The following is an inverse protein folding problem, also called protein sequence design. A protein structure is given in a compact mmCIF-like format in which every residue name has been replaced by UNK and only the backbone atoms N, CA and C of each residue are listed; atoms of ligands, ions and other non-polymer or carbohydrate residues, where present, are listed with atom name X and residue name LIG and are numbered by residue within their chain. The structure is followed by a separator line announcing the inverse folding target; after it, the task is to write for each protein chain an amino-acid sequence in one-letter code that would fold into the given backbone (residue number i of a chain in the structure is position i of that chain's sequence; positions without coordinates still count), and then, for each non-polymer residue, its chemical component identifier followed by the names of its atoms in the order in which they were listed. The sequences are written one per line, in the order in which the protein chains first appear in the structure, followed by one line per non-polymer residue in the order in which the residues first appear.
data_IF_565524168226
#
_entry.id   IF_565524168226
#
_cell.length_a   1.000
_cell.length_b   1.000
_cell.length_c   1.000
_cell.angle_alpha   90.00
_cell.angle_beta   90.00
_cell.angle_gamma   90.00
#
_symmetry.space_group_name_H-M   'P 1'
#
loop_
_entity.id
_entity.type
_entity.pdbx_description
1 polymer ?
#
# COMPACT_ATOMS: atom_id res chain seq x y z
N UNK A 1 -27.24 25.90 52.63
CA UNK A 1 -26.49 24.52 53.64
C UNK A 1 -25.47 24.53 54.32
N UNK A 2 -25.63 24.32 55.59
CA UNK A 2 -24.24 24.29 56.72
C UNK A 2 -23.60 23.04 56.32
N UNK A 3 -22.13 23.81 56.07
CA UNK A 3 -20.95 22.56 55.49
C UNK A 3 -20.83 21.54 56.88
N UNK A 4 -21.26 21.50 57.76
CA UNK A 4 -21.19 20.95 58.90
C UNK A 4 -22.21 19.52 58.50
N UNK A 5 -22.85 19.37 57.30
CA UNK A 5 -24.05 18.68 57.09
C UNK A 5 -23.46 18.03 56.17
N UNK A 6 -22.62 17.71 55.19
CA UNK A 6 -22.19 17.68 54.01
C UNK A 6 -20.46 16.29 54.67
N UNK A 7 -19.96 16.67 55.45
CA UNK A 7 -19.06 15.74 56.30
C UNK A 7 -19.49 14.11 56.19
N UNK A 8 -20.65 13.93 56.81
CA UNK A 8 -20.59 12.49 56.74
C UNK A 8 -20.83 11.91 55.15
N UNK A 9 -21.39 12.63 54.38
CA UNK A 9 -21.58 12.43 52.90
C UNK A 9 -20.30 12.16 52.22
N UNK A 10 -19.24 12.76 52.47
CA UNK A 10 -17.76 12.97 51.90
C UNK A 10 -17.06 11.56 52.53
N UNK A 11 -16.95 11.54 54.03
CA UNK A 11 -16.77 10.17 54.32
C UNK A 11 -16.99 9.16 53.72
N UNK A 12 -18.56 8.52 53.76
CA UNK A 12 -19.08 7.79 53.37
C UNK A 12 -18.74 7.25 51.67
N UNK A 13 -18.49 8.68 50.81
CA UNK A 13 -18.37 8.49 49.72
C UNK A 13 -16.71 8.21 49.19
N UNK A 14 -15.46 8.71 50.51
CA UNK A 14 -14.05 8.28 50.62
C UNK A 14 -14.04 7.15 50.20
N UNK A 15 -15.21 6.11 51.93
CA UNK A 15 -15.22 5.04 51.92
C UNK A 15 -15.85 4.22 50.91
N UNK A 16 -16.86 4.37 50.38
CA UNK A 16 -17.41 3.42 48.87
C UNK A 16 -16.45 4.03 47.69
N UNK A 17 -15.66 4.95 47.47
CA UNK A 17 -14.65 5.28 46.08
C UNK A 17 -13.00 3.88 46.85
N UNK A 18 -12.96 4.30 47.83
CA UNK A 18 -11.84 2.94 48.10
C UNK A 18 -12.28 1.59 48.15
N UNK A 19 -13.89 1.64 48.80
CA UNK A 19 -14.18 0.04 48.32
C UNK A 19 -14.26 -0.33 46.99
N UNK A 20 -14.63 0.28 46.13
CA UNK A 20 -14.64 0.40 44.71
C UNK A 20 -13.37 -0.01 43.94
N UNK A 21 -12.54 1.22 44.40
CA UNK A 21 -11.12 0.73 44.02
C UNK A 21 -10.37 -0.48 44.45
N UNK A 22 -10.60 -0.53 45.57
CA UNK A 22 -9.97 -1.99 45.66
C UNK A 22 -10.70 -3.32 45.45
N UNK A 23 -12.21 -2.92 45.04
CA UNK A 23 -12.98 -4.21 44.65
C UNK A 23 -12.38 -4.54 42.89
N UNK A 24 -12.15 -3.41 42.21
CA UNK A 24 -11.87 -2.90 40.90
C UNK A 24 -10.19 -3.34 40.54
N UNK A 25 -9.37 -2.86 41.77
CA UNK A 25 -7.61 -4.04 41.80
C UNK A 25 -8.01 -5.18 42.05
N UNK A 26 -8.73 -5.41 43.00
CA UNK A 26 -8.55 -7.39 43.12
C UNK A 26 -9.39 -8.33 42.02
N UNK A 27 -10.46 -7.34 41.39
CA UNK A 27 -11.29 -8.07 40.13
C UNK A 27 -9.60 -8.25 39.04
N UNK A 28 -9.13 -7.24 38.98
CA UNK A 28 -7.62 -7.02 37.61
C UNK A 28 -6.78 -8.32 38.26
N UNK A 29 -6.51 -8.34 39.46
CA UNK A 29 -5.48 -9.37 39.52
C UNK A 29 -6.09 -10.10 39.68
N UNK A 30 -7.19 -10.88 39.41
CA UNK A 30 -7.82 -12.23 39.53
C UNK A 30 -7.55 -12.44 38.03
N UNK A 31 -8.70 -11.43 37.48
CA UNK A 31 -8.31 -11.44 36.01
C UNK A 31 -6.89 -11.57 35.30
N UNK A 32 -5.88 -11.27 35.56
CA UNK A 32 -4.53 -11.40 35.47
C UNK A 32 -4.09 -12.63 35.61
N UNK A 33 -4.54 -13.19 37.27
CA UNK A 33 -3.88 -14.50 37.59
C UNK A 33 -4.65 -15.86 36.50
N UNK A 34 -6.24 -15.73 36.48
CA UNK A 34 -6.73 -16.45 35.37
C UNK A 34 -5.83 -16.54 33.93
N UNK A 35 -5.68 -15.39 33.31
CA UNK A 35 -5.35 -15.25 31.93
C UNK A 35 -3.95 -15.92 31.98
N UNK A 36 -2.99 -15.93 33.17
CA UNK A 36 -1.56 -16.61 33.31
C UNK A 36 -1.79 -18.11 33.57
N UNK A 37 -2.62 -18.42 34.32
CA UNK A 37 -3.07 -20.13 34.29
C UNK A 37 -3.78 -20.39 33.28
N UNK A 38 -4.55 -19.61 32.10
CA UNK A 38 -4.71 -19.89 31.20
C UNK A 38 -3.66 -20.34 30.15
N UNK A 39 -2.11 -19.94 30.07
CA UNK A 39 -1.35 -19.77 29.45
C UNK A 39 -0.55 -21.55 29.37
N UNK A 40 0.12 -21.95 27.75
CA UNK A 40 0.32 -23.37 27.85
C UNK A 40 1.88 -23.06 28.12
N UNK A 41 2.53 -21.94 27.92
CA UNK A 41 3.82 -21.60 28.32
C UNK A 41 3.92 -19.79 29.03
N UNK A 42 5.43 -19.95 29.90
CA UNK A 42 5.27 -18.91 30.49
C UNK A 42 6.61 -18.55 29.96
N UNK A 43 6.48 -17.47 28.84
CA UNK A 43 7.56 -17.25 27.97
C UNK A 43 7.63 -16.30 27.32
N UNK A 44 8.74 -15.29 27.00
CA UNK A 44 8.27 -14.13 26.39
C UNK A 44 9.24 -14.12 25.02
N UNK A 45 8.95 -13.66 24.10
CA UNK A 45 9.08 -13.73 22.37
C UNK A 45 10.94 -13.42 21.94
N UNK A 46 11.75 -12.37 23.16
CA UNK A 46 12.67 -12.28 23.15
C UNK A 46 13.72 -13.58 23.77
N UNK A 47 12.92 -14.65 24.61
CA UNK A 47 13.68 -15.40 24.65
C UNK A 47 14.04 -16.66 24.05
N UNK A 48 12.99 -15.95 22.64
CA UNK A 48 13.38 -17.73 22.27
C UNK A 48 14.59 -17.16 20.62
N UNK A 49 15.58 -18.71 20.48
CA UNK A 49 16.34 -18.60 20.06
C UNK A 49 16.31 -19.50 18.38
N UNK A 50 15.38 -20.38 18.71
CA UNK A 50 15.30 -22.17 17.63
C UNK A 50 13.69 -22.23 18.31
N UNK A 51 13.60 -22.73 16.60
CA UNK A 51 11.93 -22.69 16.36
C UNK A 51 12.31 -24.06 15.56
N UNK A 52 11.59 -25.08 15.39
CA UNK A 52 11.58 -26.43 14.29
C UNK A 52 10.27 -26.95 14.31
N UNK A 53 9.79 -26.66 13.40
CA UNK A 53 8.29 -27.51 12.68
C UNK A 53 8.52 -29.00 12.14
N UNK A 54 8.36 -29.86 13.20
CA UNK A 54 8.35 -31.30 12.55
C UNK A 54 6.68 -31.70 12.04
N UNK A 55 6.60 -32.10 10.92
CA UNK A 55 5.52 -32.78 10.13
C UNK A 55 5.79 -34.18 9.92
N UNK A 56 5.83 -35.42 10.19
CA UNK A 56 6.19 -36.57 10.21
C UNK A 56 8.10 -36.57 9.71
N UNK A 57 8.21 -36.55 8.41
CA UNK A 57 9.54 -37.06 8.33
C UNK A 57 10.19 -35.32 7.67
N UNK A 58 9.14 -34.29 7.26
CA UNK A 58 10.00 -32.96 7.22
C UNK A 58 10.37 -32.26 8.14
N UNK A 59 10.96 -31.49 8.25
CA UNK A 59 11.58 -30.64 9.26
C UNK A 59 11.93 -29.08 8.80
N UNK A 60 11.07 -28.34 9.50
CA UNK A 60 11.69 -26.74 9.00
C UNK A 60 12.28 -26.21 10.49
N UNK A 61 13.26 -25.87 10.30
CA UNK A 61 14.35 -25.33 11.41
C UNK A 61 15.11 -23.85 11.39
N UNK A 62 14.33 -22.92 12.21
CA UNK A 62 14.49 -21.42 11.83
C UNK A 62 15.70 -21.34 13.39
N UNK A 63 16.67 -20.75 12.89
CA UNK A 63 17.51 -20.06 14.24
C UNK A 63 17.74 -18.60 13.75
N UNK A 64 17.49 -17.94 15.44
CA UNK A 64 18.37 -16.19 15.65
C UNK A 64 19.09 -16.28 15.45
N UNK A 65 20.09 -15.37 14.62
CA UNK A 65 21.69 -15.21 14.64
C UNK A 65 21.49 -13.91 14.11
N UNK A 66 22.61 -12.67 15.17
CA UNK A 66 22.79 -11.07 15.05
C UNK A 66 21.28 -10.42 14.94
N UNK A 67 20.20 -10.99 15.46
CA UNK A 67 18.85 -10.85 15.92
C UNK A 67 18.09 -11.11 14.49
N UNK A 68 17.94 -11.72 13.46
CA UNK A 68 17.90 -12.11 12.27
C UNK A 68 17.42 -13.53 12.35
N UNK A 69 16.38 -13.98 11.96
CA UNK A 69 15.67 -15.35 11.92
C UNK A 69 16.48 -15.78 10.62
N UNK A 70 17.10 -17.07 10.18
CA UNK A 70 17.52 -17.58 9.93
C UNK A 70 16.22 -19.06 9.13
N UNK A 71 16.13 -19.39 8.27
CA UNK A 71 15.63 -20.98 8.12
C UNK A 71 17.63 -21.63 7.35
N UNK A 72 17.43 -22.73 8.75
CA UNK A 72 18.71 -23.78 8.40
C UNK A 72 18.48 -25.39 7.86
N UNK A 73 16.80 -25.27 8.06
CA UNK A 73 17.14 -27.01 7.40
C UNK A 73 15.15 -26.22 6.54
N UNK A 74 15.09 -27.44 5.49
CA UNK A 74 15.73 -28.17 4.93
C UNK A 74 16.77 -26.95 3.51
N UNK A 75 16.50 -25.77 3.87
CA UNK A 75 17.44 -24.73 2.99
C UNK A 75 18.32 -24.03 3.99
N UNK A 76 19.64 -22.99 3.83
CA UNK A 76 19.91 -22.07 4.47
C UNK A 76 19.71 -20.83 3.78
N UNK A 77 18.97 -19.90 4.34
CA UNK A 77 18.25 -18.66 3.96
C UNK A 77 17.60 -17.72 4.83
N UNK A 78 17.39 -16.82 4.39
CA UNK A 78 16.80 -16.09 5.30
C UNK A 78 14.97 -16.11 5.61
N UNK A 79 14.66 -16.48 6.54
CA UNK A 79 13.29 -16.10 7.07
C UNK A 79 12.47 -14.60 6.65
N UNK A 80 11.07 -15.43 6.59
CA UNK A 80 10.01 -14.04 6.80
C UNK A 80 10.38 -13.24 8.23
N UNK A 81 10.68 -12.42 8.27
CA UNK A 81 10.81 -12.08 9.82
C UNK A 81 9.88 -11.42 10.40
N UNK A 82 8.97 -11.53 9.54
CA UNK A 82 7.16 -10.53 9.95
C UNK A 82 6.76 -11.98 10.44
N UNK A 83 6.32 -13.08 9.67
CA UNK A 83 5.81 -14.71 9.72
C UNK A 83 6.36 -15.24 11.23
N UNK A 84 7.70 -14.99 10.63
CA UNK A 84 8.58 -15.32 12.09
C UNK A 84 7.78 -14.72 13.42
N UNK A 85 7.76 -13.49 13.25
CA UNK A 85 7.67 -13.12 14.84
C UNK A 85 5.69 -12.85 14.69
N UNK A 86 5.36 -13.52 14.51
CA UNK A 86 3.59 -13.88 14.59
C UNK A 86 3.75 -15.51 15.16
N UNK A 87 4.40 -16.26 14.33
CA UNK A 87 4.85 -17.20 15.24
C UNK A 87 5.02 -17.11 16.45
N UNK A 88 6.13 -16.25 17.21
CA UNK A 88 7.02 -16.33 18.30
C UNK A 88 5.84 -15.58 19.26
N UNK A 89 5.08 -14.66 18.44
CA UNK A 89 4.27 -14.13 19.87
C UNK A 89 2.72 -15.04 20.10
N UNK A 90 2.33 -15.63 18.77
CA UNK A 90 1.82 -16.96 18.84
C UNK A 90 1.99 -17.93 20.20
N UNK A 91 3.29 -18.06 19.97
CA UNK A 91 3.76 -19.75 20.90
C UNK A 91 3.56 -18.52 22.88
N UNK A 92 3.84 -17.38 22.53
CA UNK A 92 4.55 -16.53 24.05
C UNK A 92 2.72 -16.74 24.56
N UNK A 93 2.10 -16.10 23.63
CA UNK A 93 0.61 -15.98 24.34
C UNK A 93 -0.23 -17.40 23.64
N UNK A 94 -0.13 -18.22 23.91
CA UNK A 94 -0.40 -19.49 24.31
C UNK A 94 -1.37 -19.36 24.88
N UNK A 95 -2.69 -20.23 24.87
CA UNK A 95 -3.79 -20.39 25.51
C UNK A 95 -4.26 -21.71 25.49
N UNK A 96 -4.75 -22.18 26.81
CA UNK A 96 -5.23 -23.79 26.87
C UNK A 96 -6.91 -22.83 26.92
N UNK A 97 -7.30 -23.73 25.98
CA UNK A 97 -9.21 -23.46 25.58
C UNK A 97 -9.95 -24.16 26.73
N UNK A 98 -9.21 -25.66 27.10
CA UNK A 98 -9.96 -26.51 28.14
C UNK A 98 -8.64 -27.44 28.35
N UNK A 99 -8.80 -27.75 29.58
CA UNK A 99 -7.76 -28.99 30.16
C UNK A 99 -8.43 -30.13 30.77
N UNK A 100 -8.39 -31.53 29.46
CA UNK A 100 -8.88 -32.72 30.21
C UNK A 100 -8.14 -33.71 30.84
N UNK A 101 -7.21 -33.04 31.82
CA UNK A 101 -6.74 -33.93 32.91
C UNK A 101 -5.82 -34.97 32.10
N UNK A 102 -4.98 -35.78 32.96
CA UNK A 102 -3.51 -36.31 32.28
C UNK A 102 -4.63 -37.78 31.55
N UNK A 103 -3.96 -38.25 30.25
CA UNK A 103 -4.43 -38.78 29.52
C UNK A 103 -3.22 -39.90 29.03
N UNK A 104 -3.35 -41.86 28.85
CA UNK A 104 -2.39 -42.23 28.91
C UNK A 104 -2.76 -42.90 27.73
N UNK A 105 -3.66 -42.94 26.65
CA UNK A 105 -3.86 -43.65 25.40
C UNK A 105 -4.04 -42.06 24.44
N UNK A 106 -2.76 -41.77 24.11
CA UNK A 106 -2.70 -40.86 22.99
C UNK A 106 -3.42 -40.89 21.71
N UNK A 107 -3.62 -42.27 21.05
CA UNK A 107 -4.34 -42.77 19.70
C UNK A 107 -5.95 -42.05 19.30
N UNK A 108 -6.54 -41.60 20.08
CA UNK A 108 -7.61 -41.16 19.83
C UNK A 108 -7.96 -39.96 19.50
N UNK A 109 -6.39 -38.97 19.95
CA UNK A 109 -6.01 -37.50 20.11
C UNK A 109 -5.43 -37.31 18.58
N UNK A 110 -4.95 -38.27 18.21
CA UNK A 110 -3.79 -37.87 17.25
C UNK A 110 -2.46 -37.87 17.45
N UNK A 111 -1.90 -38.15 19.12
CA UNK A 111 -0.73 -37.71 19.26
C UNK A 111 -0.08 -38.43 19.51
N UNK A 112 -0.45 -39.52 18.95
CA UNK A 112 0.45 -40.89 18.84
C UNK A 112 1.46 -40.54 17.62
N UNK A 113 0.63 -39.89 16.74
CA UNK A 113 1.45 -39.34 15.04
C UNK A 113 0.79 -38.24 14.64
N UNK A 114 1.34 -37.17 15.56
CA UNK A 114 0.64 -35.71 15.53
C UNK A 114 1.26 -35.20 14.60
N UNK A 115 0.32 -34.52 13.95
CA UNK A 115 -0.29 -33.49 12.60
C UNK A 115 1.44 -32.61 12.44
N UNK A 116 1.48 -31.94 13.63
CA UNK A 116 2.34 -30.88 14.03
C UNK A 116 3.29 -30.91 15.11
N UNK A 117 5.04 -31.05 15.56
CA UNK A 117 5.36 -30.68 16.35
C UNK A 117 5.78 -29.62 16.47
N UNK A 118 5.77 -28.71 17.30
CA UNK A 118 6.47 -26.89 17.33
C UNK A 118 7.61 -27.58 18.43
N UNK A 119 9.02 -27.33 18.08
CA UNK A 119 10.06 -27.70 19.13
C UNK A 119 10.38 -26.21 19.06
N UNK A 120 10.97 -25.63 20.09
CA UNK A 120 11.82 -24.55 20.68
C UNK A 120 12.72 -24.64 21.58
N UNK A 121 13.79 -23.10 21.67
CA UNK A 121 13.96 -23.33 22.70
C UNK A 121 14.04 -21.92 23.68
N UNK A 122 13.99 -21.96 24.70
CA UNK A 122 13.97 -20.28 25.56
C UNK A 122 14.31 -20.38 26.81
N UNK A 123 14.97 -19.43 26.93
CA UNK A 123 16.09 -18.73 27.81
C UNK A 123 16.95 -20.37 28.20
N UNK A 124 17.22 -21.18 26.87
CA UNK A 124 18.68 -22.06 27.26
C UNK A 124 17.43 -23.26 27.37
N UNK A 125 16.18 -23.59 27.68
CA UNK A 125 15.60 -24.62 27.84
C UNK A 125 14.66 -25.34 26.82
N UNK A 126 14.97 -26.64 26.25
CA UNK A 126 13.82 -27.34 25.33
C UNK A 126 12.78 -27.02 25.53
N UNK A 127 11.75 -27.06 24.43
CA UNK A 127 10.47 -27.03 24.86
C UNK A 127 10.00 -27.77 23.81
N UNK A 128 8.72 -28.38 24.05
CA UNK A 128 8.12 -28.79 22.66
C UNK A 128 6.08 -28.53 23.20
N UNK A 129 5.81 -28.44 21.82
CA UNK A 129 4.34 -28.55 21.75
C UNK A 129 3.46 -29.59 20.40
N UNK A 130 2.83 -30.50 20.70
CA UNK A 130 2.64 -31.67 20.14
C UNK A 130 1.33 -31.22 20.18
N UNK A 131 0.22 -31.31 18.80
CA UNK A 131 -0.67 -31.01 18.18
C UNK A 131 -1.00 -32.13 17.42
N UNK A 132 -2.08 -32.40 18.21
CA UNK A 132 -2.89 -33.74 17.51
C UNK A 132 -3.69 -33.57 16.41
N UNK A 133 -5.18 -34.26 16.64
CA UNK A 133 -5.85 -34.24 15.49
C UNK A 133 -7.12 -33.22 16.08
N UNK A 134 -7.69 -33.08 14.98
CA UNK A 134 -9.33 -31.68 15.37
C UNK A 134 -10.08 -32.04 16.50
N UNK A 135 -10.52 -31.63 17.61
CA UNK A 135 -11.60 -31.99 18.53
C UNK A 135 -13.12 -31.97 17.65
N UNK A 136 -13.75 -33.09 17.61
CA UNK A 136 -14.76 -32.95 16.61
C UNK A 136 -16.14 -32.55 16.98
N UNK A 137 -16.62 -31.91 16.35
CA UNK A 137 -17.57 -30.61 16.24
C UNK A 137 -16.87 -29.42 16.98
N UNK A 138 -15.83 -28.99 17.14
CA UNK A 138 -14.88 -28.20 17.76
C UNK A 138 -14.43 -27.64 16.71
N UNK A 139 -13.56 -26.18 16.87
CA UNK A 139 -12.94 -25.60 16.09
C UNK A 139 -11.46 -25.53 16.72
N UNK A 140 -11.53 -26.72 17.71
CA UNK A 140 -9.87 -26.81 19.11
C UNK A 140 -9.01 -27.84 18.40
N UNK A 141 -7.94 -28.09 18.56
CA UNK A 141 -6.87 -29.05 18.33
C UNK A 141 -6.52 -29.40 20.06
N UNK A 142 -6.35 -30.94 19.89
CA UNK A 142 -5.80 -31.89 21.12
C UNK A 142 -4.25 -31.69 21.07
N UNK A 143 -3.58 -30.75 22.19
CA UNK A 143 -2.30 -30.83 22.31
C UNK A 143 -1.51 -31.40 23.63
N UNK A 144 -0.72 -31.63 23.54
CA UNK A 144 0.57 -32.25 24.94
C UNK A 144 1.50 -30.86 25.02
N UNK A 145 1.99 -30.58 26.18
CA UNK A 145 3.06 -29.83 26.15
C UNK A 145 4.00 -30.45 27.30
N UNK A 146 5.36 -30.35 26.78
CA UNK A 146 6.49 -30.77 27.07
C UNK A 146 6.72 -32.47 27.15
N UNK A 147 7.15 -32.80 28.44
CA UNK A 147 6.58 -34.34 28.68
C UNK A 147 5.34 -34.16 29.92
N UNK A 148 4.56 -33.44 29.79
CA UNK A 148 3.16 -33.21 30.73
C UNK A 148 2.41 -34.04 30.07
N UNK A 149 1.86 -35.20 30.80
CA UNK A 149 0.71 -35.77 30.17
C UNK A 149 -1.09 -35.34 30.43
N UNK A 150 -0.97 -33.58 30.85
CA UNK A 150 -2.14 -33.37 30.72
C UNK A 150 -2.99 -33.04 29.43
N UNK A 151 -3.77 -33.63 28.69
CA UNK A 151 -4.66 -33.34 27.56
C UNK A 151 -4.78 -31.79 27.70
N UNK A 152 -4.21 -31.08 26.51
CA UNK A 152 -4.82 -29.84 26.80
C UNK A 152 -5.54 -29.75 24.98
N UNK A 153 -6.56 -28.50 25.13
CA UNK A 153 -7.01 -27.75 23.63
C UNK A 153 -6.33 -26.45 23.26
N UNK A 154 -6.11 -26.46 22.22
CA UNK A 154 -6.21 -24.96 21.82
C UNK A 154 -6.63 -24.59 20.30
N UNK A 155 -6.94 -23.39 20.34
CA UNK A 155 -8.03 -22.89 18.87
C UNK A 155 -7.37 -23.06 17.63
N UNK A 156 -8.01 -23.44 16.86
CA UNK A 156 -7.61 -23.32 15.08
C UNK A 156 -6.90 -22.00 15.04
N UNK A 157 -6.80 -21.15 15.40
CA UNK A 157 -6.60 -19.79 15.09
C UNK A 157 -5.11 -19.76 15.66
N UNK A 158 -4.49 -20.59 17.46
CA UNK A 158 -3.81 -20.71 17.65
C UNK A 158 -2.57 -21.87 16.17
N UNK A 159 -3.24 -22.63 16.05
CA UNK A 159 -2.82 -23.53 15.61
C UNK A 159 -2.51 -23.15 14.09
N UNK A 160 -3.17 -22.44 13.55
CA UNK A 160 -2.90 -22.22 11.86
C UNK A 160 -1.99 -21.16 11.47
N UNK A 161 -1.78 -20.12 13.00
CA UNK A 161 -0.17 -19.65 12.85
C UNK A 161 0.53 -20.08 13.56
N UNK A 162 0.71 -20.98 14.07
CA UNK A 162 2.40 -22.15 14.10
C UNK A 162 2.36 -23.21 12.82
N UNK A 163 1.28 -23.36 12.64
CA UNK A 163 1.33 -24.38 10.85
C UNK A 163 1.99 -23.83 9.55
N UNK A 164 2.76 -23.17 9.59
CA UNK A 164 3.73 -22.68 8.70
C UNK A 164 3.99 -23.41 7.82
N UNK A 165 4.27 -23.23 6.26
CA UNK A 165 4.64 -24.08 5.51
C UNK A 165 6.14 -23.50 4.89
N UNK A 166 7.08 -24.24 4.46
CA UNK A 166 8.10 -23.65 4.41
C UNK A 166 8.28 -22.42 3.34
N UNK A 167 7.31 -22.15 2.36
CA UNK A 167 7.22 -21.05 1.41
C UNK A 167 7.04 -20.05 2.03
N UNK A 168 5.99 -20.03 3.13
CA UNK A 168 5.87 -18.81 3.67
C UNK A 168 6.41 -18.33 4.90
N UNK A 169 7.55 -19.22 5.44
CA UNK A 169 9.01 -18.70 6.37
C UNK A 169 10.12 -18.22 5.63
N UNK A 170 9.98 -18.37 4.04
CA UNK A 170 11.33 -17.85 3.34
C UNK A 170 10.88 -16.83 3.22
N UNK A 171 11.85 -16.02 3.25
CA UNK A 171 12.00 -14.37 2.53
C UNK A 171 11.43 -14.67 1.17
N UNK A 172 10.86 -13.64 0.85
CA UNK A 172 9.94 -13.45 -0.09
C UNK A 172 10.20 -12.42 -0.96
N UNK A 173 10.83 -11.49 -0.60
CA UNK A 173 11.72 -9.59 -0.91
C UNK A 173 12.09 -10.34 -2.12
N UNK A 174 11.51 -9.70 -3.79
CA UNK A 174 12.42 -9.58 -4.89
C UNK A 174 13.50 -8.90 -4.74
N UNK A 175 13.40 -7.59 -4.20
CA UNK A 175 14.44 -6.51 -4.46
C UNK A 175 14.45 -5.57 -3.56
N UNK A 176 15.43 -6.12 -2.63
CA UNK A 176 15.58 -5.54 -1.44
C UNK A 176 16.12 -3.56 -1.64
N UNK A 177 15.68 -2.60 -1.40
CA UNK A 177 16.12 -1.06 -1.43
C UNK A 177 15.09 -0.49 -1.02
N UNK A 178 15.84 0.96 -0.38
CA UNK A 178 14.99 1.65 0.29
C UNK A 178 14.88 2.92 -0.77
N UNK A 179 13.43 2.88 -0.52
CA UNK A 179 12.69 4.07 -1.69
C UNK A 179 13.42 5.53 -1.74
N UNK A 180 13.83 5.94 -0.13
CA UNK A 180 14.19 7.28 -0.41
C UNK A 180 16.33 7.55 -1.01
N UNK A 181 16.42 6.05 -0.83
CA UNK A 181 18.09 6.24 -1.33
C UNK A 181 18.02 5.76 -3.20
N UNK A 182 16.77 5.90 -3.34
CA UNK A 182 17.01 5.54 -5.00
C UNK A 182 17.66 6.82 -6.06
N UNK A 183 18.53 6.50 -6.78
CA UNK A 183 18.68 7.69 -7.79
C UNK A 183 18.78 7.29 -9.32
N UNK A 184 18.59 6.00 -9.29
CA UNK A 184 18.10 5.93 -10.68
C UNK A 184 17.84 4.51 -10.81
N UNK A 185 17.00 4.46 -12.13
CA UNK A 185 16.19 3.07 -12.60
C UNK A 185 16.91 2.76 -14.10
N UNK A 186 17.25 1.86 -14.33
CA UNK A 186 17.51 1.39 -15.33
C UNK A 186 17.36 0.13 -15.74
N UNK A 187 16.60 0.30 -17.33
CA UNK A 187 15.96 -1.00 -17.51
C UNK A 187 16.73 -1.44 -19.42
N UNK A 188 16.91 -2.43 -19.19
CA UNK A 188 17.62 -3.08 -20.42
C UNK A 188 16.49 -4.54 -20.94
N UNK A 189 16.02 -4.72 -21.54
CA UNK A 189 14.93 -5.50 -22.19
C UNK A 189 15.76 -5.99 -23.66
N UNK A 190 15.70 -6.73 -24.17
CA UNK A 190 16.38 -7.63 -25.39
C UNK A 190 16.62 -6.66 -26.69
N UNK A 191 15.64 -5.70 -26.74
CA UNK A 191 15.89 -4.74 -27.82
C UNK A 191 16.00 -3.30 -27.43
N UNK A 192 15.89 -2.93 -26.29
CA UNK A 192 16.09 -1.47 -25.79
C UNK A 192 16.23 -1.20 -24.29
N UNK A 193 17.36 -0.37 -24.27
CA UNK A 193 17.76 0.15 -22.96
C UNK A 193 17.25 1.75 -22.37
N UNK A 194 16.78 1.48 -21.44
CA UNK A 194 16.05 3.04 -21.05
C UNK A 194 17.48 3.41 -19.50
N UNK A 195 17.69 4.52 -19.38
CA UNK A 195 18.44 4.96 -18.22
C UNK A 195 17.64 6.03 -17.45
N UNK A 196 17.16 6.31 -16.51
CA UNK A 196 16.66 7.11 -15.94
C UNK A 196 17.14 8.13 -14.29
N UNK A 197 17.25 8.97 -14.05
CA UNK A 197 17.96 10.14 -13.26
C UNK A 197 17.18 10.11 -12.51
N UNK A 198 17.02 10.10 -11.06
CA UNK A 198 16.28 11.33 -10.27
C UNK A 198 16.80 12.45 -9.85
N UNK A 199 16.00 13.66 -10.21
CA UNK A 199 16.60 14.50 -10.11
C UNK A 199 16.25 15.68 -9.08
N UNK A 200 15.14 15.23 -8.54
CA UNK A 200 14.25 15.20 -7.24
C UNK A 200 13.14 14.85 -6.27
N UNK A 201 12.67 15.09 -5.63
CA UNK A 201 11.38 13.95 -5.01
C UNK A 201 10.59 13.01 -6.38
N UNK A 202 10.29 13.64 -6.82
CA UNK A 202 8.99 12.90 -7.64
C UNK A 202 9.53 13.69 -9.34
N UNK A 203 10.94 14.08 -9.71
CA UNK A 203 11.41 14.23 -10.82
C UNK A 203 12.40 13.87 -11.48
N UNK A 204 12.29 13.47 -12.61
CA UNK A 204 13.14 12.27 -13.64
C UNK A 204 13.52 12.80 -15.04
N UNK A 205 14.86 12.09 -15.38
CA UNK A 205 15.04 12.86 -16.35
C UNK A 205 15.94 11.44 -16.89
N UNK A 206 15.91 11.30 -18.27
CA UNK A 206 16.14 10.91 -19.26
C UNK A 206 17.67 11.01 -19.60
N UNK A 207 18.71 9.62 -19.42
CA UNK A 207 20.20 9.58 -19.16
C UNK A 207 20.36 9.92 -20.49
N UNK A 208 20.58 10.98 -21.04
CA UNK A 208 21.35 10.95 -22.52
C UNK A 208 20.06 11.73 -23.51
N UNK A 209 19.22 12.02 -22.76
CA UNK A 209 17.84 12.83 -23.58
C UNK A 209 17.45 13.70 -23.28
N UNK A 210 17.90 14.91 -22.84
CA UNK A 210 17.94 16.05 -21.89
C UNK A 210 16.57 16.37 -21.90
N UNK A 211 16.07 16.83 -23.43
CA UNK A 211 14.56 17.12 -24.02
C UNK A 211 13.35 16.22 -23.31
N UNK A 212 13.86 15.33 -23.19
CA UNK A 212 12.64 14.23 -23.04
C UNK A 212 12.09 14.30 -21.88
N UNK A 213 11.09 14.66 -21.59
CA UNK A 213 10.10 14.66 -20.37
C UNK A 213 9.98 13.89 -19.61
N UNK A 214 10.56 13.09 -18.55
CA UNK A 214 9.75 11.87 -18.11
C UNK A 214 8.08 11.93 -17.24
N UNK A 215 7.61 11.19 -17.17
CA UNK A 215 6.23 11.05 -16.35
C UNK A 215 6.83 10.36 -14.72
N UNK A 216 7.77 11.31 -14.14
CA UNK A 216 8.10 10.89 -12.88
C UNK A 216 7.07 9.86 -11.73
N UNK A 217 5.88 10.31 -11.90
CA UNK A 217 5.13 9.92 -10.77
C UNK A 217 4.77 8.54 -11.54
N UNK A 218 5.38 8.19 -12.85
CA UNK A 218 5.09 6.35 -13.64
C UNK A 218 6.05 5.44 -13.11
N UNK A 219 6.92 6.01 -13.18
CA UNK A 219 8.39 5.60 -12.61
C UNK A 219 8.33 5.24 -10.79
N UNK A 220 7.88 7.03 -10.17
CA UNK A 220 7.71 6.44 -8.51
C UNK A 220 6.77 5.20 -8.47
N UNK A 221 5.59 5.45 -9.20
CA UNK A 221 5.00 3.91 -9.13
C UNK A 221 5.54 2.55 -9.01
N UNK A 222 6.31 2.60 -10.30
CA UNK A 222 6.74 1.42 -10.69
C UNK A 222 7.75 1.06 -10.14
N UNK A 223 8.85 1.97 -8.86
CA UNK A 223 9.87 1.45 -7.78
C UNK A 223 9.03 1.31 -6.67
N UNK A 224 7.47 1.60 -6.37
CA UNK A 224 6.67 0.72 -5.35
C UNK A 224 6.94 -0.26 -5.80
N UNK A 225 5.95 -0.81 -6.74
CA UNK A 225 5.78 -1.93 -6.91
C UNK A 225 6.49 -2.88 -7.45
N UNK A 226 7.95 -2.58 -7.43
CA UNK A 226 8.97 -3.14 -7.27
C UNK A 226 9.61 -3.73 -6.41
N UNK A 227 9.62 -2.40 -5.26
CA UNK A 227 9.97 -2.48 -3.58
C UNK A 227 8.69 -3.94 -3.08
N UNK A 228 7.47 -3.69 -2.80
CA UNK A 228 6.43 -4.45 -2.76
C UNK A 228 6.40 -5.71 -3.17
N UNK A 229 7.07 -6.08 -4.49
CA UNK A 229 6.78 -7.40 -4.54
C UNK A 229 7.34 -8.25 -4.25
N UNK A 230 6.71 -9.64 -4.26
CA UNK A 230 6.99 -10.59 -3.74
C UNK A 230 7.16 -12.11 -4.63
N UNK A 231 8.16 -13.02 -4.55
CA UNK A 231 8.20 -14.43 -4.72
C UNK A 231 7.01 -14.83 -4.57
N UNK A 232 6.28 -15.36 -5.67
CA UNK A 232 4.99 -16.45 -5.46
C UNK A 232 5.36 -17.81 -5.46
N UNK A 233 6.68 -18.45 -5.61
CA UNK A 233 7.14 -19.53 -5.38
C UNK A 233 8.36 -19.47 -5.85
N UNK A 234 9.33 -20.54 -5.33
CA UNK A 234 10.75 -20.91 -5.47
C UNK A 234 10.72 -22.08 -6.24
N UNK A 235 11.75 -22.08 -7.87
CA UNK A 235 12.23 -23.32 -8.14
C UNK A 235 12.89 -24.04 -7.23
N UNK A 236 12.62 -25.19 -7.08
CA UNK A 236 13.60 -26.17 -6.30
C UNK A 236 13.08 -28.09 -6.73
N UNK A 237 14.20 -28.29 -7.41
CA UNK A 237 15.84 -28.00 -7.21
C UNK A 237 16.03 -26.69 -8.09
N UNK A 238 17.05 -25.94 -7.58
CA UNK A 238 17.59 -24.70 -8.92
C UNK A 238 18.24 -25.02 -10.46
N UNK A 239 17.32 -24.31 -11.40
CA UNK A 239 17.20 -24.77 -12.66
C UNK A 239 18.52 -24.89 -13.07
N UNK A 240 18.85 -26.14 -13.61
CA UNK A 240 20.55 -25.99 -14.01
C UNK A 240 20.63 -25.29 -15.61
N UNK A 241 19.58 -24.55 -16.04
CA UNK A 241 19.43 -23.64 -17.55
C UNK A 241 18.81 -22.95 -17.21
N UNK A 242 19.16 -21.74 -17.77
CA UNK A 242 18.34 -20.18 -17.78
C UNK A 242 17.80 -19.84 -19.24
N UNK A 243 18.22 -20.38 -20.03
CA UNK A 243 17.76 -20.14 -21.63
C UNK A 243 16.42 -20.71 -21.74
N UNK A 244 15.62 -21.63 -21.19
CA UNK A 244 14.17 -22.20 -20.76
C UNK A 244 13.09 -20.86 -20.41
N UNK A 245 13.95 -20.58 -19.57
CA UNK A 245 13.30 -19.46 -18.30
C UNK A 245 13.18 -18.02 -18.73
N UNK A 246 14.07 -17.78 -20.49
CA UNK A 246 13.96 -16.64 -20.52
C UNK A 246 15.33 -15.71 -19.63
N UNK A 247 15.89 -15.95 -19.20
CA UNK A 247 17.20 -14.97 -17.63
C UNK A 247 18.37 -14.83 -18.29
N UNK A 248 18.29 -15.00 -19.72
CA UNK A 248 19.62 -14.65 -20.38
C UNK A 248 19.12 -13.69 -20.95
N UNK A 249 20.92 -13.03 -20.78
CA UNK A 249 20.63 -11.63 -21.87
C UNK A 249 20.03 -11.01 -23.12
N UNK A 250 19.85 -12.55 -23.80
CA UNK A 250 18.96 -12.83 -25.18
C UNK A 250 17.72 -12.08 -25.16
N UNK A 251 17.12 -12.79 -24.06
CA UNK A 251 15.25 -12.90 -24.18
C UNK A 251 15.36 -12.14 -22.25
N UNK A 252 15.95 -11.82 -21.22
CA UNK A 252 15.72 -11.07 -20.63
C UNK A 252 15.35 -9.66 -20.17
N UNK A 253 14.48 -9.17 -19.11
CA UNK A 253 14.64 -8.01 -18.95
C UNK A 253 15.54 -8.07 -17.86
N UNK A 254 16.09 -6.67 -17.81
CA UNK A 254 17.29 -6.42 -16.70
C UNK A 254 16.57 -5.34 -16.21
N UNK A 255 16.32 -5.15 -15.08
CA UNK A 255 16.29 -3.87 -14.10
C UNK A 255 17.07 -3.64 -12.63
N UNK A 256 17.86 -2.73 -12.85
CA UNK A 256 18.28 -2.51 -12.18
C UNK A 256 18.00 -0.67 -11.18
N UNK A 257 17.86 -0.83 -9.53
CA UNK A 257 17.70 0.77 -9.01
C UNK A 257 18.95 0.56 -8.50
N UNK A 258 19.43 1.84 -9.06
CA UNK A 258 21.07 2.54 -8.47
C UNK A 258 20.12 3.36 -7.23
N UNK A 259 21.32 2.94 -5.90
CA UNK A 259 20.91 3.66 -4.63
C UNK A 259 22.29 3.99 -3.88
N UNK A 260 22.04 4.58 -2.64
CA UNK A 260 23.02 5.18 -2.04
C UNK A 260 23.64 4.02 -1.89
N UNK A 261 23.22 3.15 -1.13
CA UNK A 261 23.67 1.79 -0.59
C UNK A 261 24.31 0.50 -2.00
N UNK A 262 24.45 1.39 -3.13
CA UNK A 262 24.92 0.33 -4.44
C UNK A 262 23.64 -0.28 -5.24
N UNK A 263 24.14 -0.57 -6.36
CA UNK A 263 22.64 -1.39 -7.56
C UNK A 263 21.91 -2.40 -6.97
N UNK A 264 20.94 -2.35 -7.34
CA UNK A 264 20.35 -3.70 -7.06
C UNK A 264 19.36 -4.08 -8.28
N UNK A 265 19.55 -5.28 -8.74
CA UNK A 265 19.53 -5.85 -10.16
C UNK A 265 18.32 -6.73 -10.09
N UNK A 266 17.27 -6.99 -10.39
CA UNK A 266 15.94 -7.94 -11.24
C UNK A 266 16.35 -8.33 -12.47
N UNK A 267 16.31 -9.47 -12.72
CA UNK A 267 16.02 -10.08 -13.78
C UNK A 267 14.68 -10.73 -14.55
N UNK A 268 13.73 -10.19 -15.01
CA UNK A 268 12.61 -11.05 -15.96
C UNK A 268 12.79 -12.00 -16.89
N UNK A 269 12.01 -13.13 -17.22
CA UNK A 269 12.24 -14.09 -17.96
C UNK A 269 10.80 -13.85 -19.01
N UNK A 270 10.45 -15.32 -19.31
CA UNK A 270 9.66 -15.70 -19.83
C UNK A 270 8.19 -15.74 -18.60
N UNK A 271 7.13 -15.51 -19.54
CA UNK A 271 5.95 -15.80 -18.25
C UNK A 271 5.85 -17.01 -18.64
N UNK A 272 4.43 -17.57 -17.47
CA UNK A 272 4.42 -18.96 -17.05
C UNK A 272 3.04 -18.76 -16.39
N UNK A 273 1.90 -18.57 -17.53
CA UNK A 273 0.30 -18.79 -17.09
C UNK A 273 -0.07 -17.15 -16.30
N UNK A 274 -0.13 -16.85 -15.44
CA UNK A 274 -0.36 -15.71 -14.22
C UNK A 274 0.93 -15.38 -14.09
N UNK A 275 2.52 -16.24 -13.86
CA UNK A 275 4.01 -15.49 -13.48
C UNK A 275 4.54 -15.56 -14.41
N UNK A 276 5.70 -15.05 -14.29
CA UNK A 276 6.72 -14.89 -15.12
C UNK A 276 8.52 -15.30 -14.08
N UNK A 277 9.29 -16.12 -14.59
CA UNK A 277 10.11 -16.05 -13.62
C UNK A 277 10.65 -15.07 -13.58
N UNK A 278 11.72 -15.33 -12.49
CA UNK A 278 12.40 -13.89 -11.97
C UNK A 278 13.74 -14.20 -11.21
N UNK A 279 14.93 -13.53 -11.34
CA UNK A 279 16.17 -13.93 -10.69
C UNK A 279 16.77 -12.42 -9.85
N UNK A 280 16.95 -12.33 -8.37
CA UNK A 280 17.54 -11.05 -8.24
C UNK A 280 19.36 -11.50 -8.50
N UNK A 281 19.78 -10.60 -9.68
CA UNK A 281 20.89 -10.69 -10.24
C UNK A 281 21.64 -11.70 -10.61
N UNK A 282 22.99 -12.19 -10.76
CA UNK A 282 23.53 -13.57 -11.18
C UNK A 282 23.04 -14.62 -9.91
N UNK A 283 23.48 -14.08 -8.83
CA UNK A 283 23.75 -15.23 -7.93
C UNK A 283 22.16 -15.62 -7.21
N UNK A 284 21.06 -14.61 -7.25
CA UNK A 284 19.98 -15.30 -6.37
C UNK A 284 19.29 -16.19 -7.40
N UNK A 285 18.25 -16.88 -6.56
CA UNK A 285 17.70 -18.00 -6.51
C UNK A 285 16.48 -17.57 -7.90
N UNK A 286 16.06 -18.37 -8.65
CA UNK A 286 15.14 -18.24 -9.59
C UNK A 286 13.61 -18.56 -8.84
N UNK A 287 13.03 -18.01 -9.13
CA UNK A 287 11.52 -17.65 -8.55
C UNK A 287 10.45 -17.47 -9.98
N UNK A 288 9.23 -17.71 -9.23
CA UNK A 288 8.24 -16.92 -9.76
C UNK A 288 7.50 -15.56 -9.23
N UNK A 289 7.27 -14.77 -9.98
CA UNK A 289 6.37 -13.73 -9.62
C UNK A 289 5.20 -13.08 -10.35
N UNK A 290 4.41 -12.17 -9.30
CA UNK A 290 3.30 -11.75 -10.37
C UNK A 290 3.83 -11.69 -11.88
N UNK A 291 3.16 -12.09 -12.88
CA UNK A 291 3.14 -11.47 -14.35
C UNK A 291 2.59 -9.98 -14.37
N UNK A 292 2.25 -8.87 -14.05
CA UNK A 292 1.56 -8.01 -13.23
C UNK A 292 2.73 -7.39 -13.18
N UNK A 293 3.83 -7.81 -12.91
CA UNK A 293 5.34 -6.74 -12.06
C UNK A 293 5.78 -6.40 -13.71
N UNK A 294 6.04 -7.64 -14.82
CA UNK A 294 6.18 -7.72 -15.80
C UNK A 294 5.73 -6.77 -17.11
N UNK A 295 4.16 -6.87 -16.86
CA UNK A 295 3.42 -5.73 -17.85
C UNK A 295 3.34 -4.36 -17.32
N UNK A 296 4.11 -3.78 -15.68
CA UNK A 296 4.03 -2.52 -15.35
C UNK A 296 4.53 -2.31 -15.87
N UNK A 297 6.24 -3.13 -15.68
CA UNK A 297 7.76 -2.53 -16.39
C UNK A 297 7.09 -2.39 -17.92
N UNK A 298 6.62 -2.87 -18.93
CA UNK A 298 6.23 -2.81 -20.01
C UNK A 298 5.64 -1.70 -20.40
N UNK A 299 4.27 -1.51 -19.58
CA UNK A 299 3.29 -0.12 -19.57
C UNK A 299 4.03 0.95 -19.23
N UNK A 300 4.97 0.83 -18.07
CA UNK A 300 5.66 2.40 -17.89
C UNK A 300 6.47 2.93 -18.72
N UNK A 301 7.48 1.88 -19.20
CA UNK A 301 8.53 2.17 -20.90
C UNK A 301 7.77 2.89 -22.00
N UNK A 302 6.51 2.35 -22.07
CA UNK A 302 5.73 2.57 -23.61
C UNK A 302 5.38 3.85 -22.92
N UNK A 303 5.35 4.38 -21.66
CA UNK A 303 4.65 5.96 -21.50
C UNK A 303 5.40 6.37 -20.28
N UNK A 304 7.02 6.74 -20.92
CA UNK A 304 7.18 7.67 -20.02
C UNK A 304 7.45 8.97 -20.65
N UNK A 305 6.82 9.12 -21.46
CA UNK A 305 6.81 10.63 -22.01
C UNK A 305 5.42 11.00 -21.55
N UNK A 306 5.84 12.67 -20.84
CA UNK A 306 5.29 13.48 -20.12
C UNK A 306 4.56 13.99 -21.24
N UNK A 307 3.14 13.74 -21.50
CA UNK A 307 2.70 14.68 -22.60
C UNK A 307 1.77 15.44 -21.79
N UNK A 308 1.47 15.39 -20.38
CA UNK A 308 0.89 16.30 -20.39
C UNK A 308 0.49 18.10 -20.88
N UNK A 309 -0.24 18.52 -20.61
CA UNK A 309 -0.29 19.84 -21.16
C UNK A 309 -0.22 20.76 -20.42
N UNK A 310 -0.09 20.82 -18.74
CA UNK A 310 0.55 21.51 -17.33
C UNK A 310 1.08 20.11 -16.55
N UNK A 311 2.15 20.60 -16.07
CA UNK A 311 2.59 19.83 -14.88
C UNK A 311 3.42 20.50 -14.08
N UNK A 312 2.73 21.94 -13.68
CA UNK A 312 3.00 22.82 -12.75
C UNK A 312 2.21 22.52 -11.13
N UNK A 313 2.85 22.72 -10.33
CA UNK A 313 1.97 22.42 -8.78
C UNK A 313 0.68 23.56 -8.86
N UNK A 314 -0.27 22.79 -8.35
CA UNK A 314 -1.75 23.56 -8.04
C UNK A 314 -2.07 23.87 -6.99
N UNK A 315 -1.11 24.09 -6.42
CA UNK A 315 -0.55 24.80 -5.06
C UNK A 315 -0.39 26.36 -5.31
N UNK A 316 1.18 26.42 -6.53
CA UNK A 316 1.36 28.09 -6.93
C UNK A 316 -0.15 28.60 -7.65
N UNK A 317 -1.04 27.82 -7.77
CA UNK A 317 -2.01 28.56 -8.60
C UNK A 317 -3.05 29.20 -7.82
N UNK A 318 -3.11 30.45 -7.86
CA UNK A 318 -3.74 31.70 -7.11
C UNK A 318 -4.83 31.96 -7.67
N UNK A 319 -4.84 32.27 -9.32
CA UNK A 319 -5.97 32.86 -9.95
C UNK A 319 -6.29 31.74 -11.31
N UNK A 320 -7.49 31.76 -11.35
CA UNK A 320 -7.47 30.59 -12.64
C UNK A 320 -9.07 31.75 -13.60
N UNK A 321 -8.37 31.77 -15.09
CA UNK A 321 -9.44 32.56 -16.39
C UNK A 321 -9.91 31.55 -17.00
N UNK A 322 -11.40 31.34 -17.49
CA UNK A 322 -11.39 30.37 -18.37
C UNK A 322 -12.83 30.50 -18.96
N UNK A 323 -13.33 30.14 -19.97
CA UNK A 323 -14.67 30.69 -20.96
C UNK A 323 -13.92 31.03 -22.06
N UNK A 324 -14.90 30.84 -22.40
CA UNK A 324 -14.95 31.85 -24.52
C UNK A 324 -14.59 33.47 -24.49
N UNK A 325 -14.20 33.70 -25.52
CA UNK A 325 -13.56 34.47 -24.82
C UNK A 325 -15.18 35.73 -25.10
N UNK A 326 -14.87 36.73 -24.24
CA UNK A 326 -16.32 37.98 -23.64
C UNK A 326 -17.46 37.46 -22.89
N UNK A 327 -17.11 36.06 -22.48
CA UNK A 327 -17.53 35.40 -21.28
C UNK A 327 -16.90 34.25 -20.48
N UNK A 328 -15.94 35.03 -19.70
CA UNK A 328 -14.94 34.53 -18.69
C UNK A 328 -15.37 34.39 -16.69
N UNK A 329 -14.85 33.21 -16.43
CA UNK A 329 -14.92 33.47 -15.25
C UNK A 329 -13.42 33.27 -14.65
N UNK A 330 -13.87 34.30 -13.52
CA UNK A 330 -12.22 34.37 -12.80
C UNK A 330 -12.24 33.87 -11.40
N UNK A 331 -11.60 32.37 -10.98
CA UNK A 331 -11.54 32.58 -9.66
C UNK A 331 -10.22 32.59 -9.25
N UNK A 332 -10.35 33.52 -8.38
CA UNK A 332 -9.12 33.96 -7.24
C UNK A 332 -9.03 33.19 -5.80
N UNK A 333 -8.00 32.33 -5.20
CA UNK A 333 -7.93 32.46 -4.11
C UNK A 333 -8.25 33.18 -2.94
N UNK A 334 -9.20 32.69 -2.13
CA UNK A 334 -9.53 33.81 -1.02
C UNK A 334 -9.69 32.80 0.66
N UNK A 335 -8.70 32.77 1.34
CA UNK A 335 -8.90 32.77 2.90
C UNK A 335 -9.25 31.10 2.92
N UNK A 336 -8.88 29.81 2.15
CA UNK A 336 -9.10 28.53 2.07
C UNK A 336 -10.65 28.24 1.06
N UNK A 337 -11.07 29.17 0.30
CA UNK A 337 -11.82 29.02 -0.60
C UNK A 337 -11.25 29.90 -2.16
N UNK A 338 -12.39 29.69 -2.66
CA UNK A 338 -12.35 29.90 -4.48
C UNK A 338 -13.53 30.82 -4.45
N UNK A 339 -13.19 32.29 -4.65
CA UNK A 339 -14.06 33.33 -5.32
C UNK A 339 -14.52 33.26 -6.29
N UNK A 340 -15.31 32.53 -7.22
CA UNK A 340 -15.79 32.74 -8.69
C UNK A 340 -16.55 33.75 -8.87
N UNK A 341 -15.90 34.89 -9.89
CA UNK A 341 -16.81 36.13 -10.32
C UNK A 341 -17.06 35.66 -11.99
N UNK A 342 -18.52 35.59 -12.42
CA UNK A 342 -18.80 35.47 -13.56
C UNK A 342 -18.80 36.52 -14.51
N UNK A 343 -19.45 36.79 -15.99
CA UNK A 343 -18.91 37.95 -17.29
C UNK A 343 -20.11 38.76 -16.66
N UNK A 344 -21.02 38.38 -15.73
CA UNK A 344 -22.22 39.25 -15.24
C UNK A 344 -22.02 40.09 -13.98
N UNK A 345 -21.00 39.48 -13.50
CA UNK A 345 -20.20 39.92 -12.43
C UNK A 345 -20.62 39.74 -10.88
N UNK A 346 -21.67 38.47 -11.20
CA UNK A 346 -22.08 37.41 -9.67
C UNK A 346 -20.22 36.67 -9.38
N UNK A 347 -20.95 37.00 -8.12
CA UNK A 347 -19.72 36.05 -7.62
C UNK A 347 -20.25 34.86 -6.55
N UNK A 348 -19.74 33.84 -6.53
CA UNK A 348 -20.37 32.66 -5.93
C UNK A 348 -18.97 31.96 -5.22
N UNK A 349 -19.07 31.63 -4.36
CA UNK A 349 -17.44 30.56 -3.54
C UNK A 349 -17.75 29.42 -3.67
N UNK A 350 -16.75 28.64 -3.62
CA UNK A 350 -16.47 27.29 -3.97
C UNK A 350 -15.69 26.59 -2.86
N UNK A 351 -15.38 25.83 -2.34
CA UNK A 351 -14.21 24.87 -1.36
C UNK A 351 -13.42 24.51 -2.17
N UNK A 352 -12.10 25.33 -1.80
CA UNK A 352 -10.97 24.69 -2.16
C UNK A 352 -10.53 23.27 -3.15
N UNK A 353 -11.29 22.40 -2.32
CA UNK A 353 -10.99 21.06 -2.55
C UNK A 353 -11.80 20.56 -4.02
N UNK A 354 -12.87 21.37 -4.90
CA UNK A 354 -14.01 21.38 -6.21
C UNK A 354 -13.02 21.80 -7.10
N UNK A 355 -12.21 22.85 -7.13
CA UNK A 355 -11.48 23.86 -7.73
C UNK A 355 -10.15 22.95 -8.06
N UNK A 356 -9.68 22.49 -6.97
CA UNK A 356 -8.27 21.73 -6.89
C UNK A 356 -8.51 20.14 -7.72
N UNK A 357 -9.22 20.18 -7.60
CA UNK A 357 -9.68 18.81 -8.23
C UNK A 357 -10.13 18.64 -9.53
N UNK A 358 -10.93 20.01 -9.87
CA UNK A 358 -10.99 19.78 -11.47
C UNK A 358 -9.10 20.26 -12.58
N UNK A 359 -8.82 20.90 -11.22
CA UNK A 359 -6.91 21.13 -12.15
C UNK A 359 -6.27 19.78 -12.17
N UNK A 360 -6.79 19.37 -10.83
CA UNK A 360 -6.24 17.75 -10.91
C UNK A 360 -6.57 16.65 -12.03
N UNK A 361 -7.76 16.83 -12.73
CA UNK A 361 -8.32 16.34 -13.55
C UNK A 361 -7.87 16.52 -14.84
N UNK A 362 -7.42 17.99 -14.93
CA UNK A 362 -6.74 18.64 -16.21
C UNK A 362 -5.36 18.00 -16.16
N UNK A 363 -4.72 17.87 -14.94
CA UNK A 363 -3.37 17.60 -15.56
C UNK A 363 -3.32 16.37 -16.02
N UNK A 364 -4.28 15.49 -15.99
CA UNK A 364 -4.28 13.86 -16.39
C UNK A 364 -4.60 13.84 -18.12
N UNK A 365 -4.90 14.99 -18.54
CA UNK A 365 -5.04 15.19 -19.67
C UNK A 365 -3.49 15.37 -20.94
N UNK A 366 -3.71 14.45 -21.60
CA UNK A 366 -2.28 14.50 -22.39
C UNK A 366 -2.55 14.56 -24.33
N UNK A 367 -1.56 15.57 -24.65
CA UNK A 367 -2.03 15.98 -25.83
C UNK A 367 -1.15 14.39 -26.64
N UNK A 368 -0.99 14.57 -28.17
CA UNK A 368 -0.92 13.48 -28.76
C UNK A 368 0.17 14.67 -29.35
N UNK A 369 1.02 14.03 -30.09
CA UNK A 369 2.64 14.58 -30.12
C UNK A 369 2.75 15.76 -30.99
N UNK A 370 3.32 16.58 -30.47
CA UNK A 370 3.33 18.21 -31.39
C UNK A 370 3.19 18.18 -32.60
N UNK A 371 2.44 19.10 -32.84
CA UNK A 371 2.25 19.39 -34.78
C UNK A 371 3.06 20.72 -34.41
N UNK A 372 3.48 20.56 -36.04
CA UNK A 372 4.66 21.73 -35.94
C UNK A 372 3.87 23.62 -35.90
N UNK A 373 4.88 24.20 -35.49
CA UNK A 373 4.08 25.05 -35.44
C UNK A 373 3.95 26.13 -36.84
N UNK A 374 2.66 25.85 -37.27
CA UNK A 374 2.08 26.48 -38.05
C UNK A 374 0.72 26.23 -38.86
N UNK A 375 0.32 25.11 -38.41
CA UNK A 375 -0.95 24.03 -38.23
C UNK A 375 -2.14 25.01 -37.91
N UNK A 376 -2.25 25.61 -36.45
CA UNK A 376 -2.93 26.23 -35.82
C UNK A 376 -4.21 27.16 -37.18
N UNK A 377 -5.31 27.30 -36.62
CA UNK A 377 -6.08 27.58 -37.20
C UNK A 377 -5.77 29.60 -37.02
N UNK A 378 -5.82 30.98 -37.84
CA UNK A 378 -6.07 32.05 -37.49
C UNK A 378 -7.62 32.56 -37.52
N UNK A 379 -7.51 32.37 -36.09
CA UNK A 379 -8.87 32.74 -35.91
C UNK A 379 -9.15 32.95 -34.37
N UNK A 380 -10.20 33.56 -33.50
CA UNK A 380 -10.24 34.00 -32.52
C UNK A 380 -10.31 32.39 -31.86
N UNK A 381 -9.79 32.47 -30.67
CA UNK A 381 -10.11 31.10 -29.68
C UNK A 381 -11.72 30.34 -29.30
N UNK A 382 -11.96 29.23 -29.52
CA UNK A 382 -13.49 28.65 -28.62
C UNK A 382 -13.56 28.86 -27.34
N UNK A 383 -12.38 28.57 -26.62
CA UNK A 383 -12.31 28.82 -25.05
C UNK A 383 -10.78 29.06 -24.72
N UNK A 384 -10.46 29.59 -23.60
CA UNK A 384 -9.60 30.42 -22.89
C UNK A 384 -9.12 29.36 -21.26
N UNK A 385 -7.68 29.27 -21.38
CA UNK A 385 -7.81 29.00 -19.78
C UNK A 385 -6.30 29.34 -19.77
N UNK A 386 -6.44 30.29 -18.52
CA UNK A 386 -5.50 30.73 -17.72
C UNK A 386 -4.98 30.50 -16.57
N UNK A 387 -3.70 30.25 -16.12
CA UNK A 387 -3.27 30.01 -14.53
C UNK A 387 -2.45 31.02 -14.64
N UNK A 388 -2.42 31.36 -13.16
CA UNK A 388 -1.85 32.46 -12.36
C UNK A 388 -0.85 32.46 -11.04
N UNK A 389 -0.22 32.90 -11.17
CA UNK A 389 0.77 32.66 -9.76
C UNK A 389 0.17 33.81 -8.57
N UNK A 390 0.64 34.00 -7.47
CA UNK A 390 0.80 35.18 -6.76
C UNK A 390 0.36 36.41 -7.21
N UNK A 391 1.84 36.57 -8.09
CA UNK A 391 2.34 38.17 -8.48
C UNK A 391 1.43 37.76 -10.02
N UNK A 392 0.45 37.36 -10.60
CA UNK A 392 -0.18 37.35 -12.04
C UNK A 392 0.85 36.56 -12.62
N UNK A 393 2.00 36.29 -12.61
CA UNK A 393 2.34 35.76 -13.46
C UNK A 393 1.94 34.55 -14.05
N UNK A 394 2.11 33.99 -15.62
CA UNK A 394 1.34 33.07 -16.44
C UNK A 394 1.92 31.75 -15.87
N UNK A 395 1.56 30.51 -15.32
CA UNK A 395 1.75 29.15 -15.02
C UNK A 395 1.42 28.50 -16.37
N UNK A 396 0.07 29.10 -16.84
CA UNK A 396 0.02 28.13 -17.83
C UNK A 396 -1.22 29.02 -18.67
N UNK A 397 -1.04 29.52 -20.18
CA UNK A 397 -1.83 29.71 -21.13
C UNK A 397 -1.87 28.65 -22.25
N UNK A 398 -3.59 28.36 -22.13
CA UNK A 398 -3.99 27.49 -23.16
C UNK A 398 -5.64 27.98 -23.89
N UNK A 399 -5.24 28.00 -24.95
CA UNK A 399 -6.36 28.07 -26.42
C UNK A 399 -7.21 27.25 -27.15
N UNK A 400 -8.31 26.89 -26.78
CA UNK A 400 -8.75 25.83 -27.83
C UNK A 400 -9.19 26.80 -29.42
N UNK A 401 -8.19 26.31 -30.52
CA UNK A 401 -8.00 27.16 -31.74
C UNK A 401 -8.64 26.49 -32.98
N UNK A 402 -9.32 24.95 -32.70
CA UNK A 402 -10.04 24.03 -33.66
C UNK A 402 -10.06 22.84 -32.98
N UNK A 403 -10.81 22.31 -34.25
CA UNK A 403 -10.87 20.82 -34.21
C UNK A 403 -10.52 19.94 -34.84
N UNK A 404 -9.73 19.04 -35.13
CA UNK A 404 -9.40 17.97 -36.34
C UNK A 404 -9.63 16.56 -35.94
N UNK A 405 -10.85 16.60 -37.19
CA UNK A 405 -12.03 15.29 -37.21
C UNK A 405 -12.81 15.43 -35.83
N UNK A 406 -13.45 14.35 -35.50
CA UNK A 406 -14.45 14.20 -34.64
C UNK A 406 -13.79 14.19 -33.12
N UNK A 407 -12.64 13.00 -32.87
CA UNK A 407 -12.32 13.24 -31.57
C UNK A 407 -11.45 13.81 -31.09
N UNK A 408 -10.91 15.03 -32.03
CA UNK A 408 -9.26 16.04 -31.43
C UNK A 408 -9.91 17.26 -31.22
N UNK A 409 -8.73 17.79 -30.34
CA UNK A 409 -8.79 19.38 -30.56
C UNK A 409 -7.83 19.66 -30.51
N UNK A 410 -7.65 20.90 -31.53
CA UNK A 410 -6.56 21.79 -31.84
C UNK A 410 -5.92 22.89 -30.67
N UNK A 411 -5.75 22.83 -29.82
CA UNK A 411 -4.89 23.76 -28.67
C UNK A 411 -3.38 24.50 -29.03
N UNK A 412 -3.86 25.56 -28.48
CA UNK A 412 -2.58 26.57 -28.47
C UNK A 412 -2.20 25.98 -26.80
N UNK A 413 -1.03 26.09 -26.49
CA UNK A 413 -0.75 25.47 -25.21
C UNK A 413 0.76 26.10 -24.77
N UNK A 414 0.71 26.79 -23.50
CA UNK A 414 2.32 27.65 -23.60
C UNK A 414 2.65 28.10 -21.88
N UNK A 415 3.90 28.50 -21.59
CA UNK A 415 3.80 29.62 -20.98
C UNK A 415 4.12 30.93 -20.93
N UNK A 416 2.98 31.95 -20.56
CA UNK A 416 2.79 33.32 -21.24
C UNK A 416 2.57 33.28 -22.87
N UNK A 417 3.95 34.41 -23.48
CA UNK A 417 3.54 34.58 -25.26
C UNK A 417 4.24 33.51 -25.99
N UNK A 418 4.83 32.72 -25.15
CA UNK A 418 5.40 31.77 -25.70
C UNK A 418 4.74 30.31 -25.73
N UNK A 419 4.11 29.52 -27.15
CA UNK A 419 2.68 28.65 -27.23
C UNK A 419 3.49 27.79 -28.17
N UNK A 420 2.75 26.69 -27.94
CA UNK A 420 2.88 25.37 -28.77
C UNK A 420 1.76 24.72 -29.15
N UNK A 421 1.32 24.14 -30.51
CA UNK A 421 0.46 23.80 -30.64
C UNK A 421 0.13 22.02 -30.32
N UNK A 422 -0.37 21.65 -29.92
CA UNK A 422 -1.03 20.24 -29.71
C UNK A 422 -2.70 19.98 -29.44
N UNK A 423 -2.69 18.60 -30.16
CA UNK A 423 -3.87 17.64 -30.15
C UNK A 423 -3.89 16.91 -28.94
N UNK A 424 -5.60 17.44 -28.30
CA UNK A 424 -5.92 17.00 -27.27
C UNK A 424 -7.16 15.70 -28.08
N UNK A 425 -7.26 14.50 -26.36
CA UNK A 425 -8.70 14.19 -26.62
C UNK A 425 -10.07 14.77 -26.74
N UNK A 426 -10.95 14.83 -27.70
CA UNK A 426 -12.20 15.76 -27.63
C UNK A 426 -13.18 15.88 -26.15
N UNK A 427 -13.45 14.52 -26.29
CA UNK A 427 -14.21 14.18 -24.87
C UNK A 427 -13.84 14.34 -23.91
N UNK A 428 -12.40 14.14 -23.01
CA UNK A 428 -12.09 14.33 -21.57
C UNK A 428 -12.01 15.54 -21.30
N UNK A 429 -11.31 16.79 -22.71
CA UNK A 429 -11.24 17.74 -22.47
C UNK A 429 -12.81 18.89 -22.66
N UNK A 430 -14.05 18.23 -23.22
CA UNK A 430 -15.16 18.33 -23.15
C UNK A 430 -15.58 18.60 -21.35
N UNK A 431 -15.52 17.16 -21.04
CA UNK A 431 -16.35 16.60 -19.95
C UNK A 431 -15.75 17.51 -18.88
N UNK A 432 -13.96 18.02 -18.76
CA UNK A 432 -13.24 18.89 -18.06
C UNK A 432 -13.93 20.20 -18.01
N UNK A 433 -14.38 20.48 -19.25
CA UNK A 433 -15.10 22.08 -19.07
C UNK A 433 -16.43 22.24 -18.01
N UNK A 434 -17.39 20.83 -18.84
CA UNK A 434 -18.41 20.98 -17.73
C UNK A 434 -18.24 21.27 -16.59
N UNK A 435 -17.11 20.47 -15.83
CA UNK A 435 -17.15 20.34 -14.91
C UNK A 435 -15.86 21.72 -14.35
N UNK A 436 -15.55 22.76 -14.75
CA UNK A 436 -15.23 23.86 -14.65
C UNK A 436 -16.32 24.77 -14.49
N UNK A 437 -17.50 24.51 -15.69
CA UNK A 437 -18.73 25.31 -15.57
C UNK A 437 -19.36 25.00 -14.52
N UNK A 438 -19.63 23.85 -14.03
CA UNK A 438 -20.89 23.44 -12.55
C UNK A 438 -19.85 24.29 -11.48
N UNK A 439 -19.22 24.83 -11.36
CA UNK A 439 -18.07 25.44 -10.33
C UNK A 439 -18.60 26.97 -10.79
N UNK A 440 -19.25 27.13 -11.42
CA UNK A 440 -20.22 28.53 -11.41
C UNK A 440 -21.22 29.01 -11.27
N UNK A 441 -21.71 27.69 -11.01
CA UNK A 441 -23.50 27.46 -10.33
C UNK A 441 -23.17 27.62 -8.44
N UNK A 442 -23.86 28.50 -8.06
CA UNK A 442 -24.02 28.38 -6.44
C UNK A 442 -23.56 26.90 -6.11
N UNK A 443 -22.90 26.95 -4.42
CA UNK A 443 -22.81 25.72 -3.85
C UNK A 443 -24.24 25.06 -3.60
N UNK A 444 -24.33 23.73 -3.50
CA UNK A 444 -25.68 23.63 -2.88
C UNK A 444 -25.31 23.82 -1.16
N UNK A 445 -26.10 24.26 -0.49
CA UNK A 445 -26.16 24.16 0.87
C UNK A 445 -25.82 22.26 1.39
N UNK A 446 -24.84 21.93 2.19
CA UNK A 446 -24.27 20.68 2.82
C UNK A 446 -25.83 20.75 3.71
N UNK A 447 -26.21 18.85 3.35
CA UNK A 447 -27.25 18.83 3.04
C UNK A 447 -27.94 18.87 4.63
N UNK A 448 -29.48 19.67 4.68
CA UNK A 448 -30.08 19.33 5.21
C UNK A 448 -30.55 17.83 5.48
N UNK A 449 -29.99 16.79 6.48
CA UNK A 449 -30.97 15.97 6.66
C UNK A 449 -32.14 16.02 6.58
N UNK A 450 -32.92 15.18 5.85
CA UNK A 450 -34.41 15.09 6.25
C UNK A 450 -34.72 14.12 7.53
N UNK A 451 -34.96 14.86 8.66
CA UNK A 451 -35.02 13.93 9.89
C UNK A 451 -36.69 14.15 9.39
N UNK A 452 -37.12 13.06 9.01
CA UNK A 452 -38.82 13.19 8.68
C UNK A 452 -39.48 12.41 10.32
N UNK A 453 -39.49 13.24 11.31
CA UNK A 453 -39.75 12.53 12.90
C UNK A 453 -40.95 12.43 12.55
N UNK A 454 -41.04 10.95 12.49
CA UNK A 454 -42.24 10.20 13.34
C UNK A 454 -42.92 10.35 14.44
N UNK A 455 -44.34 11.03 14.97
CA UNK A 455 -44.52 11.00 15.94
C UNK A 455 -45.81 11.98 15.62
N UNK A 456 -46.73 12.01 16.18
CA UNK A 456 -47.79 10.84 17.26
C UNK A 456 -48.59 12.06 17.16
N UNK A 457 -49.78 11.30 17.08
CA UNK A 457 -51.66 11.61 18.21
C UNK A 457 -51.73 12.84 18.81
N UNK A 458 -52.42 13.74 18.49
CA UNK A 458 -53.03 14.12 19.73
C UNK A 458 -54.17 15.26 19.87
N UNK A 459 -55.33 15.05 19.26
CA UNK A 459 -56.25 16.31 20.11
C UNK A 459 -56.73 17.39 19.71
N UNK A 460 -58.21 17.58 19.68
CA UNK A 460 -58.97 18.63 20.40
C UNK A 460 -58.52 20.29 19.43
N UNK A 461 -60.33 20.30 18.72
CA UNK A 461 -61.41 20.63 18.74
C UNK A 461 -62.62 20.27 17.73
#
# INVERSE_FOLDING_TARGET
MTPRRLIPYVVVFLILAGVYGGLRWRQEQQVARDEQAKKVFHLQESDLSDLSLVRGKDEVRLVKKDQVWHLTAPLNTTADQTVVASMLTTLARLRKERDLGAEKDLKPFGLDKPGLVVKFTAQGQPHQLVIGAKVPGDQNYYVLRDQDPHLLTISMGSKDSLDRQLLALRDKILLPFIMGEVKGLKVKGPKTATALSKTGPQTWGWVGRPDFRVRGDRVEKLLRDLHIARAKNFLEPPPKKLEPLGLVPKRRTEITVATSAGDRTLWLGTKKGDAVYARLGAGGAVVLVDAALADEVGRTLASLEDRRLWSGSIAAVHQVVWGPPGKTWTARKDQGAWKITGPDQAATQQPAARLELALWNFQKLEGAKNLPPGDAPKGPPAFGLELLDQAGKPLLHLEEVGAQGKDRLMVRTGKGKTTATALIPRAPFRQWQEEMHRLTAAAEPAGSSRETGKGGKGSKK
#
